data_IF_230393997078
#
_entry.id   IF_230393997078
#
_cell.length_a   1.000
_cell.length_b   1.000
_cell.length_c   1.000
_cell.angle_alpha   90.00
_cell.angle_beta   90.00
_cell.angle_gamma   90.00
#
_symmetry.space_group_name_H-M   'P 1'
#
loop_
_entity.id
_entity.type
_entity.pdbx_description
1 polymer ?
#
# COMPACT_ATOMS: atom_id res chain seq x y z
N UNK A 1 -12.03 17.01 -11.09
CA UNK A 1 -10.11 17.20 -10.56
C UNK A 1 -9.46 16.08 -11.95
N UNK A 2 -9.35 17.27 -12.88
CA UNK A 2 -8.34 16.51 -14.03
C UNK A 2 -6.97 16.25 -13.22
N UNK A 3 -6.81 15.14 -12.41
CA UNK A 3 -5.37 15.20 -12.15
C UNK A 3 -3.95 14.74 -13.67
N UNK A 4 -2.87 15.40 -13.45
CA UNK A 4 -2.15 15.28 -14.79
C UNK A 4 -2.03 14.30 -14.69
N UNK A 5 -1.87 13.47 -16.04
CA UNK A 5 -1.26 12.25 -16.69
C UNK A 5 -0.41 11.62 -15.33
N UNK A 6 -0.61 11.25 -14.46
CA UNK A 6 0.63 10.35 -13.47
C UNK A 6 0.73 9.19 -13.37
N UNK A 7 1.93 9.12 -13.95
CA UNK A 7 2.85 7.93 -14.29
C UNK A 7 1.76 6.24 -12.78
N UNK A 8 1.38 5.64 -13.78
CA UNK A 8 0.87 4.13 -12.35
C UNK A 8 1.93 3.93 -11.70
N UNK A 9 2.78 3.54 -11.55
CA UNK A 9 4.19 3.66 -10.86
C UNK A 9 4.24 4.95 -9.71
N UNK A 10 3.87 5.65 -10.01
CA UNK A 10 3.81 6.63 -9.11
C UNK A 10 2.96 6.93 -8.09
N UNK A 11 1.70 6.42 -8.66
CA UNK A 11 0.52 6.28 -7.69
C UNK A 11 0.26 5.00 -6.91
N UNK A 12 1.09 3.89 -7.03
CA UNK A 12 1.31 2.68 -6.78
C UNK A 12 2.26 3.46 -5.60
N UNK A 13 3.37 3.32 -5.69
CA UNK A 13 4.71 3.97 -5.04
C UNK A 13 3.79 5.16 -3.64
N UNK A 14 2.62 6.01 -4.01
CA UNK A 14 2.31 6.41 -2.91
C UNK A 14 1.46 5.81 -2.28
N UNK A 15 0.62 5.07 -2.70
CA UNK A 15 -0.21 3.87 -1.45
C UNK A 15 0.79 2.78 -1.36
N UNK A 16 2.08 2.73 -1.45
CA UNK A 16 2.87 1.76 -0.52
C UNK A 16 3.56 3.05 0.33
N UNK A 17 3.58 4.31 0.24
CA UNK A 17 4.29 5.50 1.19
C UNK A 17 3.84 5.57 2.18
N UNK A 18 2.06 5.53 1.96
CA UNK A 18 0.96 6.15 2.89
C UNK A 18 1.03 4.67 3.83
N UNK A 19 0.76 3.56 3.28
CA UNK A 19 0.54 2.27 4.59
C UNK A 19 2.16 2.71 5.48
N UNK A 20 3.22 2.46 4.84
CA UNK A 20 4.07 2.39 5.67
C UNK A 20 4.44 3.62 6.83
N UNK A 21 3.76 4.89 6.65
CA UNK A 21 3.66 6.05 7.31
C UNK A 21 2.39 6.35 8.09
N UNK A 22 1.40 5.04 8.04
CA UNK A 22 0.46 4.47 9.43
C UNK A 22 -0.87 5.29 8.38
N UNK A 23 -0.79 5.84 7.80
CA UNK A 23 -2.31 6.12 6.74
C UNK A 23 -2.91 5.36 6.91
N UNK A 24 -4.41 5.17 7.01
CA UNK A 24 -5.63 4.75 6.50
C UNK A 24 -5.87 4.98 4.72
N UNK A 25 -6.56 3.88 4.13
CA UNK A 25 -6.73 3.16 3.19
C UNK A 25 -7.78 4.12 2.67
N UNK A 26 -8.62 5.12 3.24
CA UNK A 26 -9.67 5.68 3.18
C UNK A 26 -9.05 7.44 3.12
N UNK A 27 -7.47 7.02 3.26
CA UNK A 27 -7.20 8.71 2.67
C UNK A 27 -6.58 8.85 1.45
N UNK A 28 -7.54 8.10 0.77
CA UNK A 28 -6.65 7.94 -0.96
C UNK A 28 -6.95 9.15 -1.63
N UNK A 29 -5.62 10.30 -1.76
CA UNK A 29 -6.03 11.09 -2.37
C UNK A 29 -7.21 11.75 -4.01
N UNK A 30 -7.46 10.03 -4.41
CA UNK A 30 -8.10 9.95 -5.93
C UNK A 30 -9.36 9.40 -5.53
N UNK A 31 -10.31 10.21 -6.41
CA UNK A 31 -12.10 9.54 -6.38
C UNK A 31 -11.99 8.27 -6.42
N UNK A 32 -12.85 7.35 -5.87
CA UNK A 32 -13.59 6.23 -5.39
C UNK A 32 -13.84 5.70 -7.03
N UNK A 33 -13.40 4.25 -7.13
CA UNK A 33 -13.55 3.82 -8.34
C UNK A 33 -12.79 3.74 -9.39
N UNK A 34 -12.19 5.19 -9.27
CA UNK A 34 -11.19 5.25 -10.39
C UNK A 34 -10.00 4.28 -10.51
N UNK A 35 -9.35 4.93 -11.58
CA UNK A 35 -8.31 3.78 -12.06
C UNK A 35 -7.56 4.19 -11.50
N UNK A 36 -7.16 5.71 -10.81
CA UNK A 36 -5.99 5.87 -10.25
C UNK A 36 -6.11 5.52 -8.41
N UNK A 37 -7.32 5.27 -8.04
CA UNK A 37 -7.66 4.65 -6.70
C UNK A 37 -7.62 3.29 -6.77
N UNK A 38 -7.91 2.60 -7.61
CA UNK A 38 -7.25 1.38 -7.52
C UNK A 38 -6.13 1.11 -7.63
N UNK A 39 -5.06 1.35 -8.41
CA UNK A 39 -3.86 1.85 -8.69
C UNK A 39 -3.10 1.61 -7.05
N UNK A 40 -3.86 3.10 -6.49
CA UNK A 40 -3.25 3.54 -5.34
C UNK A 40 -3.22 1.95 -4.02
N UNK A 41 -5.05 1.63 -3.91
CA UNK A 41 -4.95 0.53 -3.27
C UNK A 41 -4.20 -0.45 -3.55
N UNK A 42 -3.71 -1.00 -4.53
CA UNK A 42 -2.58 -2.09 -4.71
C UNK A 42 -1.94 -2.03 -4.33
N UNK A 43 -0.93 -0.88 -4.30
CA UNK A 43 0.18 -0.38 -3.85
C UNK A 43 -0.07 -0.28 -2.22
N UNK A 44 -1.13 0.08 -1.46
CA UNK A 44 -1.50 0.10 -0.55
C UNK A 44 -1.30 -0.78 0.47
N UNK A 45 -1.94 -2.26 -0.68
CA UNK A 45 -2.60 -3.44 0.10
C UNK A 45 -1.15 -4.44 0.15
N UNK A 46 -0.34 -3.99 -0.78
CA UNK A 46 1.05 -5.08 -1.36
C UNK A 46 1.78 -4.45 0.01
N UNK A 47 1.98 -3.30 0.24
CA UNK A 47 3.26 -3.07 1.59
C UNK A 47 2.32 -3.58 2.59
N UNK A 48 1.03 -3.31 2.72
CA UNK A 48 0.07 -4.34 4.02
C UNK A 48 0.63 -5.37 4.08
N UNK A 49 0.46 -6.63 2.93
CA UNK A 49 0.94 -7.78 3.01
C UNK A 49 2.18 -7.83 3.38
N UNK A 50 2.96 -7.09 2.45
CA UNK A 50 4.68 -7.41 2.94
C UNK A 50 5.40 -7.07 4.40
N UNK A 51 4.14 -6.73 5.21
CA UNK A 51 4.82 -5.78 6.60
C UNK A 51 4.16 -7.30 6.88
N UNK A 52 2.63 -8.07 6.60
CA UNK A 52 2.45 -8.95 7.33
C UNK A 52 3.17 -10.12 7.56
N UNK A 53 3.84 -10.79 5.69
CA UNK A 53 4.58 -11.80 5.93
C UNK A 53 6.27 -11.47 6.71
N UNK A 54 6.81 -10.45 6.73
CA UNK A 54 7.62 -10.36 7.55
C UNK A 54 7.44 -10.66 9.23
N UNK A 55 6.60 -10.25 9.90
CA UNK A 55 6.32 -10.61 11.08
C UNK A 55 5.64 -12.31 11.27
N UNK A 56 4.92 -12.82 10.05
CA UNK A 56 5.14 -14.45 10.30
C UNK A 56 6.53 -14.78 10.09
N UNK A 57 7.63 -14.27 9.12
CA UNK A 57 8.92 -14.74 9.09
C UNK A 57 9.55 -14.78 10.84
N UNK A 58 9.10 -13.71 11.51
CA UNK A 58 10.10 -13.40 12.46
C UNK A 58 9.32 -14.39 13.89
N UNK A 59 8.09 -14.77 13.71
CA UNK A 59 7.15 -15.61 14.48
C UNK A 59 7.52 -17.37 14.75
N UNK A 60 8.23 -17.78 13.46
CA UNK A 60 8.54 -18.65 13.41
C UNK A 60 9.97 -19.39 14.06
N UNK A 61 10.87 -18.64 14.52
CA UNK A 61 12.12 -18.29 15.21
C UNK A 61 12.67 -19.04 16.64
N UNK A 62 11.15 -18.33 17.09
CA UNK A 62 11.69 -18.81 18.50
C UNK A 62 11.06 -20.26 19.40
N UNK A 63 11.04 -21.01 18.69
CA UNK A 63 10.59 -22.26 18.80
C UNK A 63 11.27 -23.43 18.36
N UNK A 64 13.03 -22.99 18.54
CA UNK A 64 13.94 -23.75 18.03
C UNK A 64 15.09 -23.64 19.16
N UNK A 65 14.51 -23.34 20.58
CA UNK A 65 16.16 -23.38 21.50
C UNK A 65 15.72 -23.96 22.79
#
# INVERSE_FOLDING_TARGET
>A
MDYPIEPINAIEARGRSAMRNGLGPDMCPYDHDTAHWRTWQQGYLTARLASMVSVCDGLGDEVAA
#
